data_IF_071665249074
#
_entry.id   IF_071665249074
#
_cell.length_a   1.000
_cell.length_b   1.000
_cell.length_c   1.000
_cell.angle_alpha   90.00
_cell.angle_beta   90.00
_cell.angle_gamma   90.00
#
_symmetry.space_group_name_H-M   'P 1'
#
loop_
_entity.id
_entity.type
_entity.pdbx_description
1 polymer ?
#
# COMPACT_ATOMS: atom_id res chain seq x y z
N UNK A 1 -52.07 23.89 9.40
CA UNK A 1 -51.34 24.46 9.16
C UNK A 1 -50.69 24.45 7.62
N UNK A 2 -49.84 25.10 7.36
CA UNK A 2 -49.71 25.29 5.75
C UNK A 2 -47.72 25.64 6.02
N UNK A 3 -47.07 24.24 4.93
CA UNK A 3 -45.85 24.56 4.89
C UNK A 3 -45.26 25.75 4.50
N UNK A 4 -44.33 26.52 5.10
CA UNK A 4 -43.50 27.77 4.74
C UNK A 4 -42.62 27.41 3.92
N UNK A 5 -42.65 27.20 2.33
CA UNK A 5 -41.25 27.16 1.38
C UNK A 5 -40.17 28.29 1.81
N UNK A 6 -38.87 27.85 1.90
CA UNK A 6 -38.35 28.85 2.20
C UNK A 6 -37.63 28.52 0.75
N UNK A 7 -38.04 29.91 -0.13
CA UNK A 7 -37.10 30.15 -1.24
C UNK A 7 -36.04 30.86 -0.80
N UNK A 8 -34.55 30.58 -1.04
CA UNK A 8 -33.33 31.25 -1.10
C UNK A 8 -33.18 32.28 -2.39
N UNK A 9 -33.48 33.39 -2.34
CA UNK A 9 -33.21 33.90 -3.46
C UNK A 9 -31.63 34.40 -3.87
N UNK A 10 -31.01 33.62 -4.78
CA UNK A 10 -29.54 34.11 -4.94
C UNK A 10 -30.01 35.37 -5.68
N UNK A 11 -29.19 36.39 -5.05
CA UNK A 11 -28.76 37.45 -5.88
C UNK A 11 -27.49 37.30 -6.56
N UNK A 12 -27.95 37.24 -8.44
CA UNK A 12 -26.83 36.82 -9.31
C UNK A 12 -25.76 38.41 -9.51
N UNK A 13 -26.44 39.48 -8.63
CA UNK A 13 -25.17 40.82 -9.10
C UNK A 13 -24.59 41.21 -7.73
N UNK A 14 -23.93 39.92 -6.88
CA UNK A 14 -23.01 40.89 -5.89
C UNK A 14 -21.76 40.56 -7.24
N UNK A 15 -20.97 41.78 -6.62
CA UNK A 15 -19.51 42.20 -7.91
C UNK A 15 -18.64 40.97 -7.42
N UNK A 16 -18.43 40.37 -8.43
CA UNK A 16 -17.23 39.49 -8.73
C UNK A 16 -15.78 40.17 -8.33
N UNK A 17 -15.62 39.58 -7.03
CA UNK A 17 -13.99 40.03 -6.46
C UNK A 17 -12.83 40.93 -7.43
N UNK A 18 -12.55 42.02 -7.37
CA UNK A 18 -11.96 42.44 -8.02
C UNK A 18 -10.64 43.37 -6.53
N UNK A 19 -10.49 41.79 -6.38
CA UNK A 19 -9.33 42.69 -5.43
C UNK A 19 -8.23 41.73 -5.15
N UNK A 20 -7.41 40.86 -5.79
CA UNK A 20 -6.90 39.88 -5.67
C UNK A 20 -5.50 41.24 -6.16
N UNK A 21 -5.49 41.36 -5.08
CA UNK A 21 -3.71 41.77 -4.84
C UNK A 21 -2.83 41.17 -5.47
N UNK A 22 -2.27 40.91 -6.27
CA UNK A 22 -1.06 40.36 -6.53
C UNK A 22 0.39 40.60 -5.75
N UNK A 23 0.32 40.20 -5.09
CA UNK A 23 1.36 40.66 -4.13
C UNK A 23 2.40 39.86 -4.98
N UNK A 24 3.66 41.04 -5.19
CA UNK A 24 4.51 41.11 -5.72
C UNK A 24 5.35 40.16 -5.42
N UNK A 25 5.81 38.34 -6.34
CA UNK A 25 6.49 37.62 -6.15
C UNK A 25 8.30 37.90 -5.51
N UNK A 26 7.87 37.96 -4.75
CA UNK A 26 9.53 37.91 -4.25
C UNK A 26 10.37 37.22 -5.15
N UNK A 27 11.26 37.66 -5.70
CA UNK A 27 12.50 36.80 -6.40
C UNK A 27 12.93 35.70 -5.27
N UNK A 28 12.78 34.19 -5.93
CA UNK A 28 13.37 33.76 -5.05
C UNK A 28 14.80 33.61 -5.05
N UNK A 29 15.32 33.54 -4.02
CA UNK A 29 16.96 33.84 -4.17
C UNK A 29 17.40 32.54 -4.38
N UNK A 30 17.08 31.13 -4.88
CA UNK A 30 17.80 30.01 -5.12
C UNK A 30 16.22 28.98 -5.88
N UNK A 31 16.82 28.77 -7.09
CA UNK A 31 15.86 28.28 -8.06
C UNK A 31 15.14 26.73 -7.52
N UNK A 32 13.87 26.63 -7.64
CA UNK A 32 13.58 25.03 -7.31
C UNK A 32 14.72 23.53 -7.22
N UNK A 33 15.01 23.65 -8.87
CA UNK A 33 16.30 23.21 -9.76
C UNK A 33 17.20 22.97 -8.80
N UNK A 34 17.86 24.25 -8.31
CA UNK A 34 18.93 23.58 -7.94
C UNK A 34 19.09 23.50 -6.52
N UNK A 35 17.99 23.79 -5.56
CA UNK A 35 17.68 22.63 -4.19
C UNK A 35 17.75 21.39 -4.90
N UNK A 36 16.44 20.96 -5.06
CA UNK A 36 16.87 19.81 -6.03
C UNK A 36 18.02 18.84 -6.46
N UNK A 37 18.76 19.52 -6.78
CA UNK A 37 20.31 19.27 -7.22
C UNK A 37 21.03 19.66 -6.25
N UNK A 38 20.88 20.21 -5.05
CA UNK A 38 21.86 19.98 -3.97
C UNK A 38 21.55 18.71 -3.25
N UNK A 39 20.22 18.24 -3.41
CA UNK A 39 19.32 17.44 -2.30
C UNK A 39 19.98 16.29 -3.01
N UNK A 40 20.11 15.95 -3.97
CA UNK A 40 20.49 15.00 -4.96
C UNK A 40 21.73 14.66 -5.12
N UNK A 41 22.79 15.70 -5.05
CA UNK A 41 24.21 15.80 -5.32
C UNK A 41 24.98 14.31 -4.22
N UNK A 42 24.79 14.05 -3.30
CA UNK A 42 24.86 12.79 -2.59
C UNK A 42 24.42 11.91 -2.90
N UNK A 43 23.37 11.94 -3.16
CA UNK A 43 22.77 10.20 -3.77
C UNK A 43 23.27 9.66 -5.56
N UNK A 44 22.64 8.45 -5.76
CA UNK A 44 22.70 7.61 -6.81
C UNK A 44 22.57 8.39 -8.10
N UNK A 45 22.70 7.70 -9.18
CA UNK A 45 22.41 8.09 -10.53
C UNK A 45 20.58 8.53 -10.85
N UNK A 46 19.83 7.48 -10.44
CA UNK A 46 18.64 7.36 -10.36
C UNK A 46 17.87 8.73 -9.68
N UNK A 47 18.31 9.14 -8.42
CA UNK A 47 17.76 10.18 -7.84
C UNK A 47 18.46 11.65 -8.26
N UNK A 48 19.56 11.31 -9.12
CA UNK A 48 20.10 12.36 -9.52
C UNK A 48 19.44 12.72 -11.26
N UNK A 49 18.80 12.01 -11.66
CA UNK A 49 18.21 11.99 -12.78
C UNK A 49 17.19 12.71 -12.91
N UNK A 50 15.84 11.57 -11.67
CA UNK A 50 14.71 12.77 -11.14
C UNK A 50 14.92 14.17 -10.66
N UNK A 51 15.76 14.51 -9.79
CA UNK A 51 16.25 16.00 -9.27
C UNK A 51 16.03 17.05 -10.41
N UNK A 52 16.84 15.95 -11.32
CA UNK A 52 17.14 17.23 -12.82
C UNK A 52 15.89 17.24 -13.92
N UNK A 53 15.30 16.25 -14.07
CA UNK A 53 14.73 15.77 -15.13
C UNK A 53 12.76 16.29 -14.33
N UNK A 54 12.45 16.06 -13.20
CA UNK A 54 11.19 16.05 -12.95
C UNK A 54 11.04 17.27 -12.28
N UNK A 55 10.43 18.48 -12.89
CA UNK A 55 10.02 19.96 -12.29
C UNK A 55 8.45 20.18 -12.11
N UNK A 56 7.83 19.63 -13.36
CA UNK A 56 6.72 20.24 -13.11
C UNK A 56 5.73 18.80 -13.50
N UNK A 57 4.26 19.50 -13.19
CA UNK A 57 2.95 18.50 -13.25
C UNK A 57 3.26 16.88 -12.32
N UNK A 58 2.90 15.99 -12.49
CA UNK A 58 3.52 14.76 -12.12
C UNK A 58 4.63 14.65 -11.85
N UNK A 59 5.65 14.42 -12.91
CA UNK A 59 6.77 14.48 -12.28
C UNK A 59 7.41 15.36 -11.13
N UNK A 60 6.99 16.93 -11.21
CA UNK A 60 7.31 17.28 -9.78
C UNK A 60 6.69 16.81 -8.52
N UNK A 61 5.42 16.21 -8.45
CA UNK A 61 4.44 15.45 -7.48
C UNK A 61 5.39 14.66 -7.15
N UNK A 62 5.57 13.60 -7.95
CA UNK A 62 6.61 12.13 -7.29
C UNK A 62 7.96 12.64 -6.49
N UNK A 63 8.46 13.93 -7.10
CA UNK A 63 10.06 13.96 -6.35
C UNK A 63 9.31 14.96 -5.33
N UNK A 64 8.57 15.49 -5.14
CA UNK A 64 8.21 16.51 -3.69
C UNK A 64 7.15 15.57 -2.89
N UNK A 65 6.64 14.21 -3.36
CA UNK A 65 6.23 13.29 -2.35
C UNK A 65 7.27 12.36 -1.77
N UNK A 66 8.68 11.80 -2.44
CA UNK A 66 9.45 11.17 -2.34
C UNK A 66 10.22 12.13 -0.91
N UNK A 67 10.29 13.43 -1.40
CA UNK A 67 11.55 14.97 -0.43
C UNK A 67 10.48 14.75 0.65
N UNK A 68 8.93 14.44 0.58
CA UNK A 68 8.26 14.58 2.02
C UNK A 68 8.16 13.35 2.48
N UNK A 69 8.45 12.30 2.18
CA UNK A 69 8.22 10.94 3.01
C UNK A 69 9.89 10.83 3.45
N UNK A 70 10.79 11.15 2.61
CA UNK A 70 12.34 11.39 3.37
C UNK A 70 12.37 12.51 4.46
N UNK A 71 11.72 13.35 4.34
CA UNK A 71 11.40 14.36 5.82
C UNK A 71 10.91 14.02 6.41
N UNK A 72 9.92 13.46 6.67
CA UNK A 72 8.62 12.93 7.38
C UNK A 72 9.74 11.78 8.45
N UNK A 73 10.71 11.26 7.73
CA UNK A 73 11.52 9.96 8.11
C UNK A 73 12.42 10.34 8.92
N UNK A 74 12.88 11.65 8.69
CA UNK A 74 14.50 12.15 9.19
C UNK A 74 13.88 12.92 10.36
N UNK A 75 12.32 13.49 10.55
CA UNK A 75 11.74 14.31 11.63
C UNK A 75 11.23 12.47 12.88
N UNK A 76 11.80 12.16 12.59
CA UNK A 76 11.72 10.67 13.49
C UNK A 76 10.29 9.91 12.81
N UNK A 77 9.71 10.19 12.08
CA UNK A 77 8.37 9.96 12.28
C UNK A 77 8.20 8.14 11.48
N UNK A 78 7.58 7.63 11.51
CA UNK A 78 6.99 6.46 11.15
C UNK A 78 6.10 5.85 9.60
N UNK A 79 6.29 5.14 8.64
CA UNK A 79 5.67 5.08 7.51
C UNK A 79 4.99 3.98 7.77
N UNK A 80 3.72 3.96 7.55
CA UNK A 80 2.37 2.36 6.86
C UNK A 80 2.41 2.88 5.49
N UNK A 81 2.80 1.94 4.61
CA UNK A 81 2.52 2.06 3.57
C UNK A 81 1.55 0.73 2.75
N UNK A 82 0.90 1.37 1.90
CA UNK A 82 -0.75 0.67 1.57
C UNK A 82 -0.35 0.15 -0.13
N UNK A 83 -0.73 -0.94 -0.25
CA UNK A 83 -0.44 -1.96 -1.32
C UNK A 83 -1.55 -2.77 -1.91
N UNK A 84 -2.15 -1.80 -3.17
CA UNK A 84 -3.55 -2.49 -3.66
C UNK A 84 -3.27 -3.50 -4.53
N UNK A 85 -4.38 -3.72 -5.29
CA UNK A 85 -4.44 -4.30 -6.75
C UNK A 85 -3.06 -5.62 -6.62
N UNK A 86 -2.06 -5.80 -7.33
CA UNK A 86 -1.16 -7.34 -7.87
C UNK A 86 -0.01 -6.34 -7.65
N UNK A 87 0.74 -5.70 -7.16
CA UNK A 87 2.06 -5.25 -7.21
C UNK A 87 3.16 -5.74 -6.86
N UNK A 88 2.82 -6.96 -6.54
CA UNK A 88 3.83 -7.93 -6.13
C UNK A 88 3.80 -9.31 -7.16
N UNK A 89 2.84 -9.50 -7.97
CA UNK A 89 3.35 -9.99 -9.86
C UNK A 89 3.75 -8.97 -10.41
N UNK A 90 3.69 -7.38 -10.30
CA UNK A 90 4.69 -6.58 -10.87
C UNK A 90 6.13 -6.52 -10.03
N UNK A 91 6.77 -7.47 -9.61
CA UNK A 91 7.48 -7.52 -8.83
C UNK A 91 7.96 -6.33 -8.15
N UNK A 92 7.42 -5.07 -7.67
CA UNK A 92 7.90 -4.25 -7.08
C UNK A 92 8.37 -4.63 -5.67
N UNK A 93 8.68 -5.86 -5.25
CA UNK A 93 9.20 -6.82 -4.29
C UNK A 93 11.00 -5.76 -4.38
N UNK A 94 11.13 -5.96 -5.54
CA UNK A 94 12.86 -5.57 -5.72
C UNK A 94 13.57 -4.10 -5.30
N UNK A 95 12.38 -3.26 -4.78
CA UNK A 95 12.77 -2.11 -4.42
C UNK A 95 12.00 -2.15 -2.72
N UNK A 96 10.81 -2.66 -3.01
CA UNK A 96 10.09 -2.60 -1.38
C UNK A 96 10.54 -3.50 -0.38
N UNK A 97 11.43 -4.37 -0.59
CA UNK A 97 12.25 -5.68 0.86
C UNK A 97 13.49 -4.61 0.78
N UNK A 98 14.37 -3.58 0.42
CA UNK A 98 15.07 -2.83 0.76
C UNK A 98 14.44 -2.02 1.46
N UNK A 99 13.81 -1.16 1.02
CA UNK A 99 12.78 -0.12 1.95
C UNK A 99 12.41 -0.73 3.49
N UNK A 100 12.03 -2.15 3.24
CA UNK A 100 11.54 -2.47 4.64
C UNK A 100 13.10 -2.91 5.25
N UNK A 101 13.94 -3.65 4.83
CA UNK A 101 15.31 -3.72 5.33
C UNK A 101 15.95 -2.50 5.88
N UNK A 102 15.91 -1.33 5.32
CA UNK A 102 16.19 -0.43 5.96
C UNK A 102 15.35 0.78 7.01
N UNK A 103 14.57 -0.30 7.26
CA UNK A 103 13.49 0.54 8.22
C UNK A 103 13.19 1.74 7.52
N UNK A 104 12.46 1.71 6.28
CA UNK A 104 11.74 3.05 5.85
C UNK A 104 10.47 2.62 6.15
N UNK A 105 10.38 1.42 5.82
CA UNK A 105 8.63 1.34 6.23
C UNK A 105 8.04 0.69 7.48
N UNK A 106 7.10 0.83 8.58
CA UNK A 106 7.20 0.46 9.82
C UNK A 106 5.54 -0.59 9.79
N UNK A 107 5.08 -0.37 8.75
CA UNK A 107 4.07 -1.25 8.43
C UNK A 107 3.38 -1.43 7.18
N UNK A 108 3.20 -2.56 6.95
CA UNK A 108 2.49 -2.54 5.62
C UNK A 108 0.68 -3.23 5.79
N UNK A 109 -0.12 -2.75 4.40
CA UNK A 109 -1.38 -2.92 4.48
C UNK A 109 -1.79 -3.21 3.11
N UNK A 110 -1.85 -4.36 2.93
CA UNK A 110 -1.99 -4.95 1.41
C UNK A 110 -3.39 -5.75 0.97
N UNK A 111 -3.74 -5.94 -0.44
CA UNK A 111 -4.44 -6.87 -0.47
C UNK A 111 -3.66 -8.47 -0.05
N UNK A 112 -4.58 -9.68 -0.16
CA UNK A 112 -4.21 -10.82 -0.05
C UNK A 112 -3.43 -11.38 -1.18
N UNK A 113 -3.72 -10.92 -2.58
CA UNK A 113 -2.72 -11.05 -4.06
C UNK A 113 -1.35 -10.33 -3.51
N UNK A 114 -1.45 -9.64 -3.17
CA UNK A 114 -0.05 -8.95 -2.41
C UNK A 114 0.72 -9.60 -1.79
N UNK A 115 0.34 -10.23 -0.59
CA UNK A 115 0.46 -11.03 0.07
C UNK A 115 1.38 -12.67 0.03
N UNK A 116 0.22 -13.16 -1.19
CA UNK A 116 0.36 -14.11 -1.58
C UNK A 116 1.68 -14.46 -2.53
N UNK A 117 1.23 -13.59 -3.45
CA UNK A 117 1.91 -13.12 -5.03
C UNK A 117 3.72 -12.93 -5.11
N UNK A 118 3.85 -12.22 -4.00
CA UNK A 118 5.31 -12.53 -3.45
C UNK A 118 6.33 -13.56 -3.80
N UNK A 119 5.58 -14.52 -2.62
CA UNK A 119 5.88 -15.49 -3.00
C UNK A 119 5.92 -16.52 -3.49
N UNK A 120 4.26 -16.55 -4.45
CA UNK A 120 4.79 -17.18 -6.01
C UNK A 120 5.84 -16.74 -6.35
N UNK A 121 6.08 -15.90 -6.87
CA UNK A 121 7.34 -15.33 -7.72
C UNK A 121 8.14 -15.46 -6.92
N UNK A 122 8.62 -16.00 -5.92
CA UNK A 122 10.19 -16.48 -4.51
C UNK A 122 9.94 -17.70 -5.32
N UNK A 123 8.99 -18.39 -5.24
CA UNK A 123 9.41 -20.78 -6.05
C UNK A 123 8.84 -21.21 -6.81
N UNK A 124 8.74 -19.60 -7.52
CA UNK A 124 8.07 -20.46 -9.46
C UNK A 124 8.54 -19.02 -10.08
N UNK A 125 9.12 -18.30 -10.23
CA UNK A 125 9.78 -17.26 -11.07
C UNK A 125 9.78 -17.96 -12.60
N UNK A 126 10.93 -18.85 -12.32
CA UNK A 126 11.00 -19.56 -13.64
C UNK A 126 10.04 -20.29 -14.23
N UNK A 127 8.52 -20.24 -14.31
CA UNK A 127 7.72 -21.09 -14.89
C UNK A 127 6.70 -19.95 -15.44
N UNK A 128 7.52 -18.43 -14.79
CA UNK A 128 6.07 -17.60 -15.42
C UNK A 128 6.00 -17.27 -16.65
N UNK A 129 5.02 -16.95 -17.52
CA UNK A 129 5.23 -16.39 -18.91
C UNK A 129 4.89 -14.63 -18.45
N UNK A 130 5.60 -14.30 -19.48
CA UNK A 130 5.41 -12.78 -20.34
C UNK A 130 4.39 -12.82 -21.18
N UNK A 131 3.18 -12.45 -21.71
CA UNK A 131 2.25 -12.33 -22.68
C UNK A 131 2.60 -10.59 -22.78
N UNK A 132 3.48 -9.75 -23.91
CA UNK A 132 3.35 -8.55 -24.10
C UNK A 132 2.30 -7.41 -25.22
N UNK A 133 1.45 -9.04 -25.35
CA UNK A 133 -0.13 -8.20 -26.36
C UNK A 133 -1.27 -8.59 -25.60
N UNK A 134 -0.78 -8.47 -24.35
CA UNK A 134 -2.18 -9.23 -23.63
C UNK A 134 -3.31 -8.90 -23.49
N UNK A 135 -3.49 -7.76 -24.56
CA UNK A 135 -4.60 -6.49 -25.02
C UNK A 135 -5.38 -6.71 -25.86
N UNK A 136 -4.60 -7.74 -26.90
CA UNK A 136 -4.88 -8.44 -28.23
C UNK A 136 -5.98 -9.42 -27.90
N UNK A 137 -4.86 -10.84 -26.72
CA UNK A 137 -5.72 -11.72 -26.48
C UNK A 137 -7.10 -11.93 -26.86
N UNK A 138 -7.38 -12.92 -27.88
CA UNK A 138 -8.85 -13.67 -27.77
C UNK A 138 -9.69 -14.34 -26.57
N UNK A 139 -11.02 -14.75 -26.70
CA UNK A 139 -11.68 -15.32 -25.67
C UNK A 139 -10.73 -17.04 -25.45
N UNK A 140 -10.55 -17.54 -26.91
CA UNK A 140 -9.91 -18.83 -27.51
C UNK A 140 -8.08 -18.95 -26.56
N UNK A 141 -7.73 -17.86 -27.31
CA UNK A 141 -6.23 -17.47 -26.28
C UNK A 141 -6.40 -17.37 -24.59
N UNK A 142 -7.31 -16.93 -23.98
CA UNK A 142 -7.58 -16.91 -22.55
C UNK A 142 -7.78 -18.48 -22.22
N UNK A 143 -8.70 -19.16 -22.76
CA UNK A 143 -8.64 -20.63 -22.69
C UNK A 143 -7.71 -21.55 -22.92
N UNK A 144 -7.12 -21.40 -23.88
CA UNK A 144 -5.98 -22.33 -23.59
C UNK A 144 -5.04 -21.81 -22.82
N UNK A 145 -4.45 -20.57 -22.06
CA UNK A 145 -3.77 -20.12 -21.13
C UNK A 145 -4.30 -21.22 -19.93
N UNK A 146 -6.29 -21.42 -19.66
CA UNK A 146 -6.67 -22.03 -18.79
C UNK A 146 -6.26 -23.10 -18.72
N UNK A 147 -6.37 -23.96 -19.58
CA UNK A 147 -6.21 -25.01 -20.18
C UNK A 147 -4.99 -25.72 -19.74
N UNK A 148 -3.52 -24.74 -19.73
CA UNK A 148 -2.01 -24.78 -19.14
C UNK A 148 -2.23 -24.50 -18.00
N UNK A 149 -3.32 -24.62 -17.45
CA UNK A 149 -3.13 -24.17 -15.23
C UNK A 149 -2.15 -23.02 -15.63
N UNK A 150 -2.12 -22.20 -16.15
CA UNK A 150 -1.58 -20.45 -16.34
C UNK A 150 -2.88 -19.33 -16.18
N UNK A 151 -2.88 -18.84 -15.29
CA UNK A 151 -4.02 -17.73 -13.78
C UNK A 151 -3.17 -16.35 -14.46
N UNK A 152 -3.41 -15.07 -15.83
CA UNK A 152 -3.24 -14.22 -16.42
C UNK A 152 -3.29 -13.08 -15.30
N UNK A 153 -2.66 -11.98 -14.59
CA UNK A 153 -2.25 -11.23 -14.33
C UNK A 153 -1.94 -9.95 -15.08
N UNK A 154 -2.28 -9.16 -15.93
CA UNK A 154 -2.05 -8.16 -17.32
C UNK A 154 -1.24 -9.14 -17.72
N UNK A 155 -0.17 -8.73 -17.95
CA UNK A 155 1.04 -9.43 -18.90
C UNK A 155 1.46 -10.31 -18.65
N UNK A 156 1.49 -11.10 -16.95
CA UNK A 156 1.97 -12.00 -16.61
C UNK A 156 1.27 -13.21 -16.27
N UNK A 157 1.39 -14.39 -16.61
CA UNK A 157 0.78 -15.64 -16.51
C UNK A 157 1.75 -16.51 -15.40
N UNK A 158 1.03 -16.83 -13.60
CA UNK A 158 1.57 -17.19 -12.85
C UNK A 158 1.37 -18.91 -12.91
N UNK A 159 1.54 -19.90 -12.82
CA UNK A 159 1.27 -21.35 -13.00
C UNK A 159 0.82 -21.72 -12.07
N UNK A 160 -0.30 -22.72 -11.63
CA UNK A 160 -0.98 -22.86 -10.85
C UNK A 160 -0.37 -24.16 -10.01
N UNK A 161 0.60 -24.75 -10.55
CA UNK A 161 0.70 -26.13 -9.72
C UNK A 161 1.83 -25.38 -9.05
N UNK A 162 3.35 -25.04 -9.81
CA UNK A 162 4.53 -24.60 -9.19
C UNK A 162 4.30 -23.26 -8.42
N UNK A 163 3.39 -22.08 -7.95
CA UNK A 163 3.21 -21.52 -7.34
C UNK A 163 2.16 -21.73 -6.50
N UNK A 164 0.58 -21.70 -6.75
CA UNK A 164 0.04 -21.59 -6.02
C UNK A 164 -0.33 -22.86 -4.92
N UNK A 165 -0.38 -23.69 -5.84
CA UNK A 165 -0.33 -25.31 -5.18
C UNK A 165 0.23 -25.89 -4.01
N UNK A 166 1.37 -25.16 -4.63
CA UNK A 166 2.78 -25.57 -3.95
C UNK A 166 3.13 -24.55 -2.22
N UNK A 167 2.63 -23.47 -3.06
CA UNK A 167 2.52 -22.61 -1.12
C UNK A 167 0.80 -23.12 -0.41
N UNK A 168 -0.23 -23.46 -0.91
CA UNK A 168 -1.21 -23.70 -0.11
C UNK A 168 -0.84 -25.28 0.38
N UNK A 169 -0.09 -26.02 -0.18
CA UNK A 169 0.16 -27.40 0.71
C UNK A 169 1.12 -27.01 2.02
N UNK A 170 1.96 -25.76 1.84
CA UNK A 170 3.10 -25.27 2.74
C UNK A 170 2.12 -24.43 3.73
N UNK A 171 1.48 -24.31 3.17
CA UNK A 171 0.41 -23.23 4.40
C UNK A 171 -1.01 -23.70 4.92
N UNK A 172 -0.86 -25.08 4.22
CA UNK A 172 -2.29 -26.13 4.77
C UNK A 172 -1.72 -26.63 6.08
N UNK A 173 -0.53 -27.23 6.21
CA UNK A 173 -0.26 -27.97 7.17
C UNK A 173 0.21 -27.13 8.32
N UNK A 174 0.07 -25.64 8.27
CA UNK A 174 0.20 -24.96 9.76
C UNK A 174 -1.52 -24.40 9.55
N UNK A 175 -2.20 -24.10 8.70
CA UNK A 175 -4.09 -24.06 8.95
C UNK A 175 -4.55 -25.34 9.92
N UNK A 176 -3.93 -26.43 9.42
CA UNK A 176 -4.50 -27.87 10.14
C UNK A 176 -3.83 -27.83 11.46
N UNK A 177 -2.35 -27.87 11.82
CA UNK A 177 -1.80 -27.49 13.17
C UNK A 177 -2.49 -26.75 14.29
N UNK A 178 -2.52 -25.17 13.52
CA UNK A 178 -3.46 -24.34 14.50
C UNK A 178 -4.89 -24.65 14.84
N UNK A 179 -5.59 -25.18 14.16
CA UNK A 179 -7.00 -25.79 13.91
C UNK A 179 -7.03 -26.92 15.21
N UNK A 180 -6.15 -28.18 15.16
CA UNK A 180 -5.67 -28.97 16.32
C UNK A 180 -5.72 -28.22 17.11
N UNK A 181 -4.51 -27.35 17.38
CA UNK A 181 -4.62 -26.69 18.90
C UNK A 181 -4.85 -25.75 19.27
N UNK A 182 -5.98 -25.34 18.27
CA UNK A 182 -7.30 -24.22 19.21
C UNK A 182 -6.31 -22.86 18.61
N UNK A 183 -5.07 -22.69 18.04
CA UNK A 183 -4.34 -21.41 17.87
C UNK A 183 -5.24 -20.46 16.85
N UNK A 184 -4.94 -19.33 16.78
CA UNK A 184 -5.12 -18.69 15.47
C UNK A 184 -4.26 -16.85 15.17
N UNK A 185 -4.60 -17.51 14.16
CA UNK A 185 -3.20 -16.24 13.57
C UNK A 185 -4.09 -15.64 12.46
N UNK A 186 -3.13 -14.31 12.20
CA UNK A 186 -3.74 -13.87 11.06
C UNK A 186 -3.04 -13.92 9.49
N UNK A 187 -3.65 -13.91 8.64
CA UNK A 187 -2.92 -14.35 7.19
C UNK A 187 -1.46 -14.73 7.24
N UNK A 188 -0.92 -12.88 7.40
CA UNK A 188 0.45 -12.60 7.08
C UNK A 188 1.13 -13.67 8.33
N UNK A 189 0.57 -14.05 9.53
CA UNK A 189 1.63 -14.77 10.44
C UNK A 189 1.68 -16.19 9.79
N UNK A 190 1.00 -17.03 8.92
CA UNK A 190 0.78 -17.96 8.57
C UNK A 190 2.17 -17.68 7.58
N UNK A 191 1.78 -17.56 6.83
CA UNK A 191 3.11 -16.65 5.77
C UNK A 191 4.58 -16.72 6.24
N UNK A 192 4.24 -16.22 7.27
CA UNK A 192 6.10 -16.10 8.30
C UNK A 192 6.15 -17.06 8.73
N UNK A 193 5.20 -18.20 8.96
CA UNK A 193 5.68 -19.66 9.82
C UNK A 193 6.21 -20.08 8.39
N UNK A 194 5.71 -20.40 7.73
CA UNK A 194 5.89 -20.94 6.38
C UNK A 194 7.52 -20.62 5.64
N UNK A 195 7.68 -19.09 5.98
CA UNK A 195 9.16 -18.82 5.13
C UNK A 195 10.32 -18.76 6.17
N UNK A 196 9.69 -18.67 7.64
CA UNK A 196 10.95 -19.13 8.76
C UNK A 196 11.31 -20.82 8.85
N UNK A 197 9.86 -20.98 8.85
CA UNK A 197 10.67 -22.47 8.57
C UNK A 197 12.02 -23.41 7.58
N UNK A 198 12.01 -22.36 7.22
CA UNK A 198 12.69 -23.09 5.30
C UNK A 198 11.90 -23.86 4.61
N UNK A 199 11.15 -24.47 4.75
CA UNK A 199 10.46 -25.47 4.28
C UNK A 199 10.25 -25.07 2.86
N UNK A 200 9.86 -24.25 2.08
CA UNK A 200 9.85 -23.57 0.96
C UNK A 200 11.42 -23.51 0.34
N UNK A 201 12.39 -22.58 0.90
CA UNK A 201 13.30 -23.02 0.71
C UNK A 201 14.30 -23.45 -0.39
N UNK A 202 14.20 -24.99 -0.51
CA UNK A 202 14.39 -25.55 -1.88
C UNK A 202 14.67 -24.94 -3.09
N UNK A 203 12.89 -24.52 -3.00
CA UNK A 203 12.29 -23.77 -4.02
C UNK A 203 12.25 -22.64 -4.67
N UNK A 204 13.19 -21.99 -3.84
CA UNK A 204 13.61 -20.60 -3.90
C UNK A 204 13.85 -20.16 -5.59
N UNK A 205 13.65 -19.42 -6.59
CA UNK A 205 14.51 -19.10 -7.98
C UNK A 205 14.47 -18.03 -8.45
N UNK A 206 14.27 -16.93 -7.40
CA UNK A 206 14.87 -15.65 -7.05
C UNK A 206 15.88 -15.03 -6.19
N UNK A 207 16.64 -14.12 -6.50
CA UNK A 207 17.28 -13.72 -4.86
C UNK A 207 16.40 -13.85 -4.01
N UNK A 208 16.88 -13.91 -2.54
CA UNK A 208 15.75 -13.82 -1.60
C UNK A 208 15.87 -12.74 -1.30
N UNK A 209 16.94 -11.71 -1.61
CA UNK A 209 16.91 -10.29 -1.22
C UNK A 209 15.76 -9.48 -1.90
N UNK A 210 14.94 -9.71 -3.17
CA UNK A 210 14.26 -9.61 -3.75
C UNK A 210 12.76 -9.81 -3.48
N UNK A 211 12.61 -10.81 -2.46
CA UNK A 211 11.08 -10.62 -1.73
C UNK A 211 10.90 -10.09 -0.57
N UNK A 212 9.83 -9.07 -0.64
CA UNK A 212 9.68 -8.06 0.12
C UNK A 212 8.75 -8.86 1.19
N UNK A 213 7.75 -9.92 1.09
CA UNK A 213 7.67 -11.09 2.45
C UNK A 213 8.59 -11.63 3.32
N UNK A 214 9.60 -12.11 2.37
CA UNK A 214 10.73 -12.74 3.13
C UNK A 214 11.62 -11.19 4.09
N UNK A 215 11.97 -10.15 3.74
CA UNK A 215 12.09 -8.90 4.52
C UNK A 215 11.10 -8.98 5.13
N UNK A 216 9.90 -8.92 5.29
CA UNK A 216 8.56 -8.34 6.14
C UNK A 216 9.09 -9.23 7.13
N UNK A 217 9.15 -11.03 6.91
CA UNK A 217 9.17 -11.86 7.92
C UNK A 217 10.81 -11.71 8.80
N UNK A 218 12.07 -11.43 8.41
CA UNK A 218 13.26 -11.08 8.74
C UNK A 218 12.95 -10.09 10.07
N UNK A 219 11.94 -8.94 9.83
CA UNK A 219 12.02 -7.67 10.31
C UNK A 219 11.09 -8.04 11.70
N UNK A 220 10.24 -9.06 11.25
CA UNK A 220 8.48 -9.07 12.30
C UNK A 220 7.58 -8.16 11.62
N UNK A 221 7.74 -7.23 10.31
CA UNK A 221 7.14 -6.10 10.03
C UNK A 221 5.47 -6.75 9.99
N UNK A 222 4.79 -5.97 11.00
CA UNK A 222 3.33 -5.49 10.84
C UNK A 222 2.78 -5.38 9.66
N UNK A 223 1.86 -6.43 9.56
CA UNK A 223 1.04 -6.50 7.92
C UNK A 223 -0.39 -6.38 8.24
N UNK A 224 -1.41 -6.01 7.70
CA UNK A 224 -3.05 -5.93 7.54
C UNK A 224 -3.24 -6.50 6.64
N UNK A 225 -4.13 -7.44 6.23
CA UNK A 225 -4.59 -7.67 5.00
C UNK A 225 -5.91 -7.53 4.93
N UNK A 226 -7.06 -6.59 5.08
CA UNK A 226 -8.08 -6.70 5.05
C UNK A 226 -8.84 -7.36 3.49
N UNK A 227 -9.75 -7.87 3.56
CA UNK A 227 -10.33 -8.86 3.03
C UNK A 227 -9.71 -9.82 2.21
N UNK A 228 -8.85 -10.57 3.16
CA UNK A 228 -7.92 -11.75 2.87
C UNK A 228 -8.56 -12.83 1.78
N UNK A 229 -10.28 -12.98 1.82
CA UNK A 229 -11.11 -14.22 1.92
C UNK A 229 -10.96 -13.32 0.32
N UNK A 230 -10.70 -12.74 -0.47
CA UNK A 230 -10.61 -12.34 -1.94
C UNK A 230 -9.30 -13.00 -2.65
N UNK A 231 -8.63 -13.58 -2.01
CA UNK A 231 -7.20 -14.09 -2.03
C UNK A 231 -7.15 -15.13 -2.91
N UNK A 232 -6.63 -15.96 -3.54
CA UNK A 232 -6.71 -17.30 -4.07
C UNK A 232 -5.92 -18.18 -2.58
N UNK A 233 -5.40 -18.17 -1.78
CA UNK A 233 -5.20 -18.80 -0.18
C UNK A 233 -6.41 -18.90 0.92
N UNK A 234 -6.95 -17.15 0.27
CA UNK A 234 -8.37 -17.02 0.90
C UNK A 234 -9.32 -17.84 0.30
N UNK A 235 -9.05 -18.28 -0.66
CA UNK A 235 -10.43 -19.22 -1.07
C UNK A 235 -9.92 -20.59 -1.01
N UNK A 236 -9.22 -20.94 -1.34
CA UNK A 236 -8.20 -22.40 -0.48
C UNK A 236 -8.70 -22.68 1.22
N UNK A 237 -8.89 -21.72 1.85
CA UNK A 237 -8.54 -21.95 3.69
C UNK A 237 -10.13 -22.20 3.64
N UNK A 238 -11.17 -21.74 2.49
CA UNK A 238 -12.93 -22.02 3.12
C UNK A 238 -13.40 -23.20 1.97
N UNK A 239 -12.47 -23.65 1.28
CA UNK A 239 -12.35 -24.63 0.48
C UNK A 239 -11.89 -25.99 1.66
N UNK A 240 -11.14 -25.75 2.26
CA UNK A 240 -10.71 -26.75 3.42
C UNK A 240 -11.70 -26.69 4.41
N UNK A 241 -12.54 -25.62 4.77
CA UNK A 241 -13.59 -25.50 6.00
C UNK A 241 -14.67 -26.28 5.41
N UNK A 242 -14.97 -26.03 3.92
CA UNK A 242 -16.48 -26.76 3.37
C UNK A 242 -15.82 -27.95 3.59
N UNK A 243 -14.77 -28.95 3.22
CA UNK A 243 -14.69 -30.20 2.83
C UNK A 243 -14.33 -30.92 4.27
N UNK A 244 -14.43 -29.42 5.74
CA UNK A 244 -14.42 -30.31 6.91
C UNK A 244 -12.83 -30.65 7.51
N UNK A 245 -12.12 -30.47 6.64
CA UNK A 245 -10.39 -30.84 7.01
C UNK A 245 -10.04 -29.64 8.24
N UNK A 246 -10.25 -28.30 7.82
CA UNK A 246 -10.31 -27.35 9.16
C UNK A 246 -11.76 -27.32 9.69
N UNK A 247 -11.77 -27.40 11.12
CA UNK A 247 -12.85 -27.43 11.66
C UNK A 247 -13.43 -25.91 12.48
N UNK A 248 -12.51 -24.83 12.49
CA UNK A 248 -12.86 -23.90 13.31
C UNK A 248 -12.49 -22.76 12.06
N UNK A 249 -13.16 -22.47 11.34
CA UNK A 249 -13.25 -21.48 10.34
C UNK A 249 -12.59 -20.10 11.24
N UNK A 250 -12.54 -20.02 12.29
CA UNK A 250 -12.03 -18.50 12.72
C UNK A 250 -10.40 -19.11 13.40
N UNK A 251 -9.72 -20.21 13.05
CA UNK A 251 -8.45 -20.85 13.16
C UNK A 251 -7.75 -19.30 12.40
N UNK A 252 -8.15 -18.67 11.20
CA UNK A 252 -7.54 -17.42 10.59
C UNK A 252 -8.65 -16.28 11.32
N UNK A 253 -8.13 -15.73 11.63
CA UNK A 253 -8.28 -14.05 12.72
C UNK A 253 -8.77 -13.29 11.38
N UNK A 254 -10.16 -12.51 11.64
CA UNK A 254 -11.00 -11.54 10.95
C UNK A 254 -10.49 -10.24 10.68
N UNK A 255 -11.14 -9.60 9.28
CA UNK A 255 -10.65 -8.25 9.45
C UNK A 255 -11.24 -7.08 10.64
N UNK A 256 -12.01 -7.97 11.31
CA UNK A 256 -12.64 -6.63 12.71
C UNK A 256 -11.48 -6.94 13.82
N UNK A 257 -10.77 -7.97 13.99
CA UNK A 257 -9.59 -7.77 14.35
C UNK A 257 -8.32 -7.51 14.63
N UNK A 258 -8.17 -7.38 12.71
CA UNK A 258 -7.42 -6.69 12.19
C UNK A 258 -7.06 -5.38 12.36
N UNK A 259 -8.67 -4.96 12.43
CA UNK A 259 -8.81 -3.35 12.35
C UNK A 259 -8.45 -3.21 14.23
N UNK A 260 -8.82 -4.17 15.16
CA UNK A 260 -8.64 -4.03 16.45
C UNK A 260 -7.14 -3.74 16.84
N UNK A 261 -6.06 -4.97 16.28
CA UNK A 261 -4.90 -4.97 16.52
C UNK A 261 -4.15 -3.75 15.76
N UNK A 262 -4.66 -2.55 14.60
CA UNK A 262 -4.26 -1.65 14.01
C UNK A 262 -4.48 -0.49 14.97
N UNK A 263 -5.31 -0.54 15.76
CA UNK A 263 -5.99 0.71 16.25
C UNK A 263 -4.77 0.62 18.17
N UNK A 264 -4.35 -0.84 18.56
CA UNK A 264 -3.21 -0.33 19.25
C UNK A 264 -2.13 -0.15 18.81
N UNK A 265 -1.43 -1.41 17.90
CA UNK A 265 -0.42 -0.48 17.04
C UNK A 265 -0.40 0.72 16.81
N UNK A 266 -1.22 1.68 16.40
CA UNK A 266 -0.92 2.92 16.36
C UNK A 266 -1.20 3.74 17.21
N UNK A 267 -1.79 3.44 18.37
CA UNK A 267 -1.78 3.88 19.78
C UNK A 267 -0.39 4.11 20.30
N UNK A 268 0.24 2.71 20.61
CA UNK A 268 1.93 2.07 20.54
C UNK A 268 2.77 2.84 20.08
N UNK A 269 2.49 2.99 18.65
CA UNK A 269 3.54 3.31 17.91
C UNK A 269 3.74 5.28 18.11
N UNK A 270 2.24 5.51 18.11
CA UNK A 270 2.08 7.11 18.09
C UNK A 270 3.06 7.86 19.84
N UNK A 271 2.62 6.53 20.76
CA UNK A 271 3.59 7.02 22.33
C UNK A 271 4.72 6.85 22.33
N UNK A 272 5.23 5.84 21.41
CA UNK A 272 7.09 5.52 21.21
C UNK A 272 7.38 6.97 20.65
N UNK A 273 6.86 8.02 19.73
CA UNK A 273 7.07 9.12 18.88
C UNK A 273 7.91 9.95 20.19
N UNK A 274 8.63 10.43 20.25
CA UNK A 274 9.01 11.30 21.29
C UNK A 274 8.58 12.93 21.09
N UNK A 275 8.08 13.27 22.37
CA UNK A 275 8.03 14.53 22.26
C UNK A 275 6.86 15.33 21.35
N UNK A 276 6.03 14.88 20.45
CA UNK A 276 5.23 14.74 19.81
C UNK A 276 5.20 15.02 18.74
N UNK A 277 7.01 15.42 18.56
CA UNK A 277 7.71 15.75 17.30
C UNK A 277 7.79 14.62 16.35
N UNK A 278 6.90 13.43 16.13
CA UNK A 278 7.01 12.26 15.54
C UNK A 278 5.23 11.73 14.62
N UNK A 279 4.83 11.33 13.88
CA UNK A 279 3.87 10.90 13.86
C UNK A 279 3.69 9.77 12.95
N UNK A 280 2.80 9.31 12.63
CA UNK A 280 2.96 8.01 11.59
C UNK A 280 2.50 8.81 10.00
N UNK A 281 3.14 8.04 9.19
CA UNK A 281 2.45 8.92 7.62
C UNK A 281 2.42 7.62 6.85
N UNK A 282 1.33 8.10 5.84
CA UNK A 282 0.42 6.99 5.68
C UNK A 282 1.03 7.05 3.73
N UNK A 283 1.63 5.96 2.85
CA UNK A 283 2.47 5.63 1.57
C UNK A 283 0.85 5.26 1.20
N UNK A 284 0.48 5.40 -0.18
CA UNK A 284 -0.68 4.69 -0.66
C UNK A 284 -0.57 4.28 -2.20
N UNK A 285 -0.31 3.01 -2.50
CA UNK A 285 0.04 2.64 -3.60
C UNK A 285 -1.34 2.04 -4.22
N UNK A 286 -2.11 2.73 -5.17
CA UNK A 286 -3.67 2.52 -5.66
C UNK A 286 -4.27 2.95 -4.63
N UNK A 287 -5.18 2.25 -3.98
CA UNK A 287 -6.81 2.39 -3.24
C UNK A 287 -7.06 1.50 -3.03
N UNK A 288 -8.59 1.18 -3.02
CA UNK A 288 -9.44 0.23 -2.50
C UNK A 288 -9.37 -0.13 -1.20
N UNK A 289 -9.74 -1.30 -1.01
CA UNK A 289 -9.71 -1.70 0.66
C UNK A 289 -8.41 -1.35 1.43
N UNK A 290 -7.30 -2.02 0.63
CA UNK A 290 -5.40 -1.96 0.92
C UNK A 290 -5.67 -0.55 1.40
N UNK A 291 -6.12 0.85 1.32
CA UNK A 291 -5.97 2.20 1.53
C UNK A 291 -7.12 2.25 2.46
N UNK A 292 -8.07 2.41 2.12
CA UNK A 292 -9.13 2.55 2.88
C UNK A 292 -9.99 2.26 4.25
N UNK A 293 -9.24 0.58 4.56
CA UNK A 293 -9.03 0.13 5.62
C UNK A 293 -8.55 0.80 6.92
N UNK A 294 -6.97 0.97 7.25
CA UNK A 294 -6.40 1.22 7.45
C UNK A 294 -6.09 3.09 7.97
N UNK A 295 -6.55 3.93 7.51
CA UNK A 295 -6.46 5.19 7.15
C UNK A 295 -7.64 5.35 8.29
N UNK A 296 -8.88 5.13 8.36
CA UNK A 296 -10.19 4.69 9.17
C UNK A 296 -9.22 4.14 10.90
N UNK A 297 -8.46 4.45 11.03
CA UNK A 297 -8.25 3.96 12.40
C UNK A 297 -8.40 4.84 13.05
N UNK A 298 -7.84 6.23 12.46
CA UNK A 298 -7.62 7.52 13.57
C UNK A 298 -8.63 8.37 13.64
N UNK A 299 -9.80 8.46 12.19
CA UNK A 299 -11.53 9.26 12.97
C UNK A 299 -12.07 7.94 13.94
N UNK A 300 -11.94 6.41 13.68
CA UNK A 300 -12.22 5.77 15.03
C UNK A 300 -11.99 5.82 15.74
N UNK A 301 -10.66 6.27 16.36
CA UNK A 301 -9.67 6.50 17.70
C UNK A 301 -10.13 7.98 18.00
N UNK A 302 -10.46 8.96 17.22
CA UNK A 302 -11.00 9.59 17.56
C UNK A 302 -12.55 10.30 18.23
N UNK A 303 -13.69 9.68 17.28
CA UNK A 303 -14.75 9.92 17.18
C UNK A 303 -15.53 8.56 17.56
N UNK A 304 -15.10 7.30 17.55
CA UNK A 304 -15.84 6.59 18.00
C UNK A 304 -15.29 5.93 19.55
N UNK A 305 -13.91 6.41 20.01
CA UNK A 305 -13.37 5.89 20.87
C UNK A 305 -12.88 7.46 21.77
N UNK A 306 -12.94 8.51 21.55
CA UNK A 306 -12.81 9.62 22.09
C UNK A 306 -11.24 9.64 22.61
N UNK A 307 -10.61 9.21 21.68
CA UNK A 307 -8.64 9.30 21.98
C UNK A 307 -8.55 10.23 21.52
N UNK A 308 -8.94 11.93 21.29
CA UNK A 308 -8.60 12.64 20.35
C UNK A 308 -6.61 13.40 21.11
N UNK A 309 -6.28 12.49 21.93
CA UNK A 309 -4.72 13.02 21.72
C UNK A 309 -3.99 11.86 21.37
N UNK A 310 -4.35 10.83 20.25
CA UNK A 310 -3.60 10.32 19.55
C UNK A 310 -3.37 11.41 18.11
N UNK A 311 -2.40 11.53 17.47
CA UNK A 311 -2.37 11.96 16.31
C UNK A 311 -2.93 12.02 15.23
N UNK A 312 -3.47 12.78 14.27
CA UNK A 312 -3.76 12.82 12.64
C UNK A 312 -2.43 11.78 11.96
N UNK A 313 -2.28 11.61 10.58
CA UNK A 313 -1.88 10.98 10.08
C UNK A 313 -1.01 12.38 10.07
N UNK A 314 0.67 11.71 10.06
CA UNK A 314 1.13 13.12 9.68
C UNK A 314 1.74 13.63 8.48
N UNK A 315 2.06 12.52 7.05
CA UNK A 315 2.23 12.76 6.32
C UNK A 315 1.26 11.97 5.07
N UNK A 316 0.97 12.28 4.07
CA UNK A 316 0.12 11.36 3.18
C UNK A 316 0.55 11.80 1.43
N UNK A 317 0.96 10.61 1.10
CA UNK A 317 1.29 10.58 -0.77
C UNK A 317 -0.05 9.12 -0.70
N UNK A 318 -0.52 9.31 -2.06
CA UNK A 318 -1.03 8.60 -2.69
C UNK A 318 -0.78 8.60 -4.63
N UNK A 319 -0.48 7.21 -5.00
CA UNK A 319 -0.19 6.98 -6.45
C UNK A 319 -1.50 6.39 -7.06
N UNK A 320 -1.91 7.11 -7.75
CA UNK A 320 -3.22 6.24 -8.39
C UNK A 320 -3.64 6.97 -9.66
N UNK A 321 -4.39 5.84 -10.61
CA UNK A 321 -4.43 6.19 -11.79
C UNK A 321 -5.72 6.48 -12.00
N UNK A 322 -6.42 6.81 -10.70
CA UNK A 322 -8.18 6.67 -11.03
C UNK A 322 -8.51 8.20 -10.87
N UNK A 323 -9.55 8.63 -11.17
CA UNK A 323 -9.83 9.58 -11.68
C UNK A 323 -10.75 9.69 -10.36
N UNK A 324 -11.02 11.73 -10.30
CA UNK A 324 -12.32 11.79 -9.19
C UNK A 324 -13.40 11.68 -9.92
N UNK A 325 -14.26 10.64 -9.30
CA UNK A 325 -15.64 10.25 -9.58
C UNK A 325 -16.36 9.67 -8.40
N UNK A 326 -17.64 9.28 -8.58
CA UNK A 326 -18.76 8.55 -8.47
C UNK A 326 -18.31 7.55 -6.83
N UNK A 327 -17.98 8.80 -6.00
CA UNK A 327 -17.38 8.32 -4.73
C UNK A 327 -16.33 7.02 -4.41
N UNK A 328 -15.36 6.77 -5.51
CA UNK A 328 -14.32 6.09 -5.48
C UNK A 328 -13.00 6.58 -4.26
N UNK A 329 -13.12 5.80 -3.44
CA UNK A 329 -11.76 6.28 -2.46
C UNK A 329 -10.52 6.07 -3.02
N UNK A 330 -10.44 5.41 -4.37
CA UNK A 330 -9.09 5.97 -4.84
C UNK A 330 -9.10 6.34 -5.78
N UNK A 331 -10.13 7.57 -6.37
CA UNK A 331 -10.11 8.60 -7.08
C UNK A 331 -10.46 10.03 -5.83
N UNK A 332 -10.53 9.62 -4.49
CA UNK A 332 -10.81 11.52 -4.08
C UNK A 332 -9.63 11.64 -3.50
N UNK A 333 -9.73 12.86 -3.81
CA UNK A 333 -8.30 14.22 -3.39
C UNK A 333 -7.82 14.01 -2.45
N UNK A 334 -6.78 14.23 -1.87
CA UNK A 334 -6.05 14.61 -0.57
C UNK A 334 -7.36 15.09 0.57
N UNK A 335 -7.55 16.32 0.29
CA UNK A 335 -7.74 16.97 0.75
C UNK A 335 -9.23 16.58 1.55
N UNK A 336 -10.31 15.90 0.72
CA UNK A 336 -11.48 15.22 1.32
C UNK A 336 -11.36 14.29 2.12
N UNK A 337 -10.38 14.04 2.55
CA UNK A 337 -9.54 12.74 3.90
C UNK A 337 -9.69 13.74 5.29
N UNK A 338 -9.88 15.10 5.09
CA UNK A 338 -9.78 16.36 5.79
C UNK A 338 -10.89 16.19 7.07
N UNK A 339 -12.00 16.11 5.99
CA UNK A 339 -13.35 16.49 6.75
C UNK A 339 -13.82 15.00 7.03
N UNK A 340 -13.03 13.95 7.03
CA UNK A 340 -13.54 12.38 7.59
C UNK A 340 -12.75 12.47 8.86
N UNK A 341 -11.65 13.27 9.58
CA UNK A 341 -11.03 13.76 10.52
C UNK A 341 -9.51 12.52 10.44
N UNK A 342 -9.92 12.51 9.24
CA UNK A 342 -8.26 11.27 8.98
C UNK A 342 -6.71 12.21 8.64
N UNK A 343 -6.88 13.81 8.09
CA UNK A 343 -5.93 14.40 7.68
C UNK A 343 -6.09 15.62 8.70
N UNK A 344 -4.70 16.30 8.79
CA UNK A 344 -5.07 17.91 9.01
C UNK A 344 -4.71 18.43 8.11
N UNK A 345 -5.15 19.66 7.87
CA UNK A 345 -5.50 21.21 7.27
C UNK A 345 -3.45 21.01 6.76
N UNK A 346 -3.14 21.28 7.99
CA UNK A 346 -1.50 21.17 7.20
C UNK A 346 -0.48 19.84 7.40
N UNK A 347 -0.81 19.04 6.78
CA UNK A 347 -0.37 17.61 7.01
C UNK A 347 0.13 17.73 5.38
N UNK A 348 1.32 17.55 5.52
CA UNK A 348 2.32 17.08 3.90
C UNK A 348 1.07 16.23 2.87
N UNK A 349 0.96 16.78 1.86
CA UNK A 349 -0.26 15.69 1.49
C UNK A 349 0.35 15.94 -0.46
N UNK A 350 0.46 14.43 -0.93
CA UNK A 350 0.64 14.74 -2.53
C UNK A 350 -0.56 13.35 -3.23
N UNK A 351 -0.63 13.89 -4.41
CA UNK A 351 -0.90 13.00 -5.37
C UNK A 351 -0.20 12.61 -6.48
N UNK A 352 0.15 11.74 -7.08
CA UNK A 352 1.18 11.59 -7.99
C UNK A 352 0.04 10.31 -8.87
N UNK A 353 -0.80 11.36 -10.03
CA UNK A 353 -1.71 10.64 -10.97
C UNK A 353 -1.12 9.56 -12.04
N UNK A 354 -0.43 8.61 -11.78
CA UNK A 354 0.15 7.53 -12.55
C UNK A 354 -0.11 6.01 -12.15
N UNK A 355 0.75 5.10 -12.96
CA UNK A 355 0.87 3.70 -12.73
C UNK A 355 1.80 3.96 -11.34
N UNK A 356 1.29 2.88 -10.69
CA UNK A 356 2.58 2.87 -9.58
C UNK A 356 3.54 1.58 -10.16
N UNK A 357 3.49 0.94 -10.77
CA UNK A 357 4.75 -0.02 -11.32
C UNK A 357 5.98 0.80 -12.23
N UNK A 358 5.38 2.19 -12.35
CA UNK A 358 6.25 3.01 -12.83
C UNK A 358 6.96 4.32 -11.97
N UNK A 359 6.31 4.24 -10.86
CA UNK A 359 6.64 5.92 -10.38
C UNK A 359 6.77 5.03 -8.96
N UNK A 360 6.45 4.34 -8.40
CA UNK A 360 6.92 3.86 -6.66
C UNK A 360 8.27 3.04 -7.23
N UNK A 361 9.09 2.52 -8.15
CA UNK A 361 10.56 2.21 -8.07
C UNK A 361 11.29 3.53 -7.70
N UNK A 362 10.73 4.53 -8.62
CA UNK A 362 11.36 5.74 -8.79
C UNK A 362 11.52 6.17 -7.46
N UNK A 363 10.57 6.62 -6.17
CA UNK A 363 10.25 7.33 -5.90
C UNK A 363 11.08 6.77 -4.14
N UNK A 364 10.84 5.22 -4.24
CA UNK A 364 11.80 4.27 -3.35
C UNK A 364 13.21 4.64 -3.68
N UNK A 365 13.53 4.35 -4.81
CA UNK A 365 15.29 5.35 -5.09
C UNK A 365 15.39 6.37 -4.71
N UNK A 366 14.59 6.95 -4.87
CA UNK A 366 15.31 8.18 -4.12
C UNK A 366 15.54 8.18 -2.55
N UNK A 367 14.60 7.84 -1.60
CA UNK A 367 14.68 7.63 -0.21
C UNK A 367 15.91 6.69 -0.01
N UNK A 368 15.87 5.21 -1.26
CA UNK A 368 17.28 4.70 -0.81
C UNK A 368 18.35 5.02 -1.27
N UNK A 369 18.34 6.09 -1.45
CA UNK A 369 19.46 7.51 -2.42
C UNK A 369 19.80 6.58 -3.07
N UNK A 370 19.34 5.77 -4.16
CA UNK A 370 19.98 5.18 -5.49
C UNK A 370 19.78 6.37 -6.65
#
# INVERSE_FOLDING_TARGET
>A
MKPRRFFVAFDFNAPLFLGAQFMKAKRVTKRPEDINAQLAAKKGPVSQFIAHNYRHFNAAALLDSAKGYEAHLKAGGKMLVTLAGAMSTAELGLTLAEMIRQDKIHAIVCTGANLEEDIFNLVAHDYYERVPQYRDLTAEDEQALLDRHMNRVTDTCIPEGEAMRRIEAAVAEEWVAADKSGQRFFPHEFMYKILRSGKIKKYYQIDPKNSWMLAAAEKNLPIIVPGWEDATLGNMYAGRVITGEIKNVHTVRTGIEYMTWLADWYTKTAKLLKNGEGSIGFFQIGGGIAGDFPICVVPMLHQDLGRTSVPLWGYFSQISDSTTSYGSYSGAVPNEKITWGKLGAKTPKFIVESDATIVAPLIFSWILGR
#
